data_IF_173336003791
#
_entry.id   IF_173336003791
#
_cell.length_a   1.000
_cell.length_b   1.000
_cell.length_c   1.000
_cell.angle_alpha   90.00
_cell.angle_beta   90.00
_cell.angle_gamma   90.00
#
_symmetry.space_group_name_H-M   'P 1'
#
loop_
_entity.id
_entity.type
_entity.pdbx_description
1 polymer ?
#
# COMPACT_ATOMS: atom_id res chain seq x y z
N UNK A 1 -12.03 -24.51 -7.71
CA UNK A 1 -12.66 -23.15 -6.70
C UNK A 1 -11.56 -21.69 -6.58
N UNK A 2 -12.17 -20.67 -7.31
CA UNK A 2 -10.85 -19.45 -7.28
C UNK A 2 -10.71 -19.22 -5.61
N UNK A 3 -9.94 -19.37 -5.29
CA UNK A 3 -9.27 -18.58 -4.24
C UNK A 3 -9.36 -16.70 -4.36
N UNK A 4 -9.98 -16.43 -2.87
CA UNK A 4 -11.08 -15.30 -3.00
C UNK A 4 -10.04 -14.22 -1.62
N UNK A 5 -9.07 -15.13 -1.36
CA UNK A 5 -7.89 -14.18 -0.41
C UNK A 5 -6.63 -13.56 -1.43
N UNK A 6 -6.76 -12.90 -1.88
CA UNK A 6 -5.22 -12.57 -2.78
C UNK A 6 -5.36 -11.19 -2.46
N UNK A 7 -5.62 -10.39 -1.21
CA UNK A 7 -5.24 -9.10 -0.49
C UNK A 7 -5.64 -9.61 1.30
N UNK A 8 -4.46 -9.19 1.78
CA UNK A 8 -3.70 -9.15 3.12
C UNK A 8 -3.90 -7.85 3.98
N UNK A 9 -4.53 -6.96 4.40
CA UNK A 9 -3.83 -5.70 4.85
C UNK A 9 -2.68 -6.29 5.71
N UNK A 10 -1.82 -4.94 5.51
CA UNK A 10 -1.28 -4.96 6.85
C UNK A 10 -0.23 -4.11 7.23
N UNK A 11 -1.17 -3.47 7.87
CA UNK A 11 -0.61 -1.96 8.71
C UNK A 11 0.75 -2.53 9.37
N UNK A 12 1.15 -3.89 9.90
CA UNK A 12 2.46 -4.46 10.53
C UNK A 12 2.39 -5.64 9.38
N UNK A 13 3.70 -5.74 8.79
CA UNK A 13 4.59 -6.67 8.27
C UNK A 13 4.16 -8.10 8.84
N UNK A 14 2.69 -8.21 8.36
CA UNK A 14 2.43 -10.11 8.83
C UNK A 14 2.15 -10.56 7.42
N UNK A 15 3.64 -11.73 7.27
CA UNK A 15 3.43 -12.36 6.26
C UNK A 15 2.58 -13.52 6.69
N UNK A 16 1.40 -13.61 6.52
CA UNK A 16 0.35 -14.63 6.61
C UNK A 16 0.73 -15.20 5.41
N UNK A 17 1.11 -16.20 5.82
CA UNK A 17 0.60 -17.48 5.37
C UNK A 17 -0.55 -18.29 5.28
N UNK A 18 -1.90 -18.31 4.76
CA UNK A 18 -2.74 -19.06 5.88
C UNK A 18 -2.48 -20.71 4.76
N UNK A 19 -2.10 -21.22 5.16
CA UNK A 19 -2.08 -22.60 4.91
C UNK A 19 -3.46 -23.32 5.56
N UNK A 20 -4.15 -23.08 4.66
CA UNK A 20 -5.89 -24.07 4.84
C UNK A 20 -5.77 -25.25 4.62
N UNK A 21 -5.02 -25.96 6.01
CA UNK A 21 -4.93 -27.77 5.61
C UNK A 21 -6.44 -28.27 5.79
N UNK A 22 -7.09 -28.08 4.47
CA UNK A 22 -8.30 -29.25 4.23
C UNK A 22 -7.99 -30.58 3.83
N UNK A 23 -8.22 -31.42 4.30
CA UNK A 23 -8.19 -32.61 3.75
C UNK A 23 -8.45 -32.53 2.39
N UNK A 24 -7.35 -32.58 1.26
CA UNK A 24 -8.13 -33.04 0.06
C UNK A 24 -8.66 -33.65 -0.77
N UNK A 25 -9.43 -33.99 -1.10
CA UNK A 25 -10.07 -35.24 -1.73
C UNK A 25 -9.16 -35.93 -3.07
N UNK A 26 -9.35 -37.00 -3.05
CA UNK A 26 -8.62 -37.92 -3.89
C UNK A 26 -8.92 -36.90 -5.22
N UNK A 27 -7.13 -36.88 -6.20
CA UNK A 27 -7.45 -36.43 -7.03
C UNK A 27 -7.33 -35.20 -7.37
N UNK A 28 -7.39 -34.33 -6.32
CA UNK A 28 -7.07 -32.71 -6.60
C UNK A 28 -5.56 -32.75 -5.88
N UNK A 29 -5.16 -31.20 -6.80
CA UNK A 29 -3.89 -30.75 -6.23
C UNK A 29 -4.17 -29.62 -4.57
N UNK A 30 -3.10 -29.85 -4.00
CA UNK A 30 -3.06 -28.46 -2.79
C UNK A 30 -3.15 -27.45 -3.58
N UNK A 31 -3.98 -26.23 -3.13
CA UNK A 31 -3.95 -25.06 -3.84
C UNK A 31 -3.55 -24.75 -2.93
N UNK A 32 -2.06 -23.86 -3.05
CA UNK A 32 -1.65 -22.82 -2.28
C UNK A 32 -1.95 -21.75 -2.19
N UNK A 33 -2.63 -21.08 -1.43
CA UNK A 33 -2.93 -19.58 -1.11
C UNK A 33 -1.82 -18.99 -0.84
N UNK A 34 -1.59 -18.04 -1.68
CA UNK A 34 -0.74 -16.85 -1.35
C UNK A 34 -0.91 -15.65 -1.17
N UNK A 35 -0.92 -15.33 0.00
CA UNK A 35 -1.62 -14.13 0.69
C UNK A 35 -0.55 -13.20 -0.09
N UNK A 36 -1.25 -11.80 -0.59
CA UNK A 36 -1.03 -10.82 -1.16
C UNK A 36 -0.80 -9.76 -0.49
N UNK A 37 0.92 -8.65 0.52
CA UNK A 37 0.65 -8.13 1.12
C UNK A 37 0.94 -7.33 0.37
N UNK A 38 -0.16 -5.78 0.55
CA UNK A 38 0.18 -4.54 0.53
C UNK A 38 0.88 -3.66 1.48
N UNK A 39 1.91 -2.61 0.95
CA UNK A 39 2.60 -1.85 2.51
C UNK A 39 2.72 -0.40 1.86
N UNK A 40 2.56 0.46 2.35
CA UNK A 40 2.51 1.83 1.93
C UNK A 40 3.94 2.41 2.69
N UNK A 41 4.64 3.21 2.07
CA UNK A 41 6.37 3.26 2.47
C UNK A 41 6.62 4.66 2.25
N UNK A 42 7.54 5.60 3.19
CA UNK A 42 7.91 6.73 2.46
C UNK A 42 9.15 6.61 1.83
N UNK A 43 9.53 6.92 1.06
CA UNK A 43 10.37 6.68 -0.29
C UNK A 43 11.74 7.30 0.39
N UNK A 44 11.17 8.83 0.14
CA UNK A 44 12.04 9.75 0.30
C UNK A 44 11.31 11.13 0.69
N UNK A 45 12.18 12.09 1.61
CA UNK A 45 12.27 13.37 1.63
C UNK A 45 12.90 14.51 1.62
N UNK A 46 12.63 15.17 0.62
CA UNK A 46 13.41 16.47 0.64
C UNK A 46 13.24 18.33 0.67
N UNK A 47 13.19 18.26 1.50
CA UNK A 47 13.17 20.16 1.16
C UNK A 47 12.64 21.03 0.02
N UNK A 48 12.27 21.92 -0.22
CA UNK A 48 11.36 22.39 -1.38
C UNK A 48 11.84 23.90 -1.05
N UNK A 49 12.15 24.05 -0.48
CA UNK A 49 12.34 25.32 0.12
C UNK A 49 11.41 25.97 0.86
N UNK A 50 11.49 26.92 1.70
CA UNK A 50 10.53 27.41 2.59
C UNK A 50 9.82 26.33 3.23
N UNK A 51 9.04 26.47 4.32
CA UNK A 51 8.34 25.14 5.00
C UNK A 51 7.66 23.90 4.28
N UNK A 52 8.05 23.83 3.19
CA UNK A 52 7.71 22.79 2.37
C UNK A 52 8.34 21.58 2.14
N UNK A 53 8.07 20.07 2.43
CA UNK A 53 9.04 18.90 1.95
C UNK A 53 8.02 18.15 1.64
N UNK A 54 8.89 17.82 0.38
CA UNK A 54 8.15 16.93 -0.74
C UNK A 54 8.92 15.72 -0.53
N UNK A 55 7.38 14.63 -0.49
CA UNK A 55 7.51 13.51 0.28
C UNK A 55 7.49 12.26 -0.91
N UNK A 56 7.58 11.52 -1.32
CA UNK A 56 7.72 10.21 -2.22
C UNK A 56 7.41 9.01 -1.06
N UNK A 57 6.42 8.70 -1.60
CA UNK A 57 5.31 7.48 -1.35
C UNK A 57 5.38 6.27 -2.59
N UNK A 58 5.27 5.44 -2.34
CA UNK A 58 5.11 4.29 -2.64
C UNK A 58 4.37 3.10 -2.17
N UNK A 59 4.13 2.19 -2.99
CA UNK A 59 3.38 0.95 -2.57
C UNK A 59 4.07 -0.30 -2.96
N UNK A 60 3.86 -1.38 -2.34
CA UNK A 60 4.41 -2.72 -2.30
C UNK A 60 3.98 -3.46 -2.05
N UNK A 61 3.76 -4.59 -3.39
CA UNK A 61 3.06 -5.55 -3.45
C UNK A 61 4.17 -6.77 -2.65
N UNK A 62 3.76 -7.64 -2.32
CA UNK A 62 4.30 -9.05 -1.93
C UNK A 62 3.60 -10.59 -1.86
N UNK A 63 3.45 -11.46 -2.90
CA UNK A 63 4.39 -11.13 -3.61
C UNK A 63 4.05 -10.07 -4.90
N UNK A 64 5.09 -9.53 -6.16
CA UNK A 64 4.69 -8.44 -7.01
C UNK A 64 3.47 -9.02 -7.85
N UNK A 65 2.16 -7.80 -8.43
CA UNK A 65 1.17 -8.32 -8.73
C UNK A 65 1.13 -7.43 -10.24
N UNK A 66 0.56 -8.09 -11.33
CA UNK A 66 0.42 -8.04 -12.70
C UNK A 66 -1.04 -7.34 -12.55
N UNK A 67 -1.16 -6.23 -13.84
CA UNK A 67 -3.09 -5.27 -14.10
C UNK A 67 -3.42 -4.94 -12.30
N UNK A 68 -2.71 -4.21 -11.51
CA UNK A 68 -3.19 -3.24 -10.41
C UNK A 68 -2.75 -1.68 -10.40
N UNK A 69 -3.78 -1.22 -10.11
CA UNK A 69 -3.97 0.39 -10.33
C UNK A 69 -4.01 0.83 -8.52
N UNK A 70 -3.76 2.06 -8.12
CA UNK A 70 -3.10 2.35 -7.06
C UNK A 70 -3.87 3.84 -7.21
N UNK A 71 -4.29 4.43 -5.65
CA UNK A 71 -4.83 5.37 -5.73
C UNK A 71 -4.51 6.21 -4.16
N UNK A 72 -3.97 7.34 -3.43
CA UNK A 72 -3.41 7.34 -2.27
C UNK A 72 -4.78 8.71 -2.35
N UNK A 73 -4.67 8.73 -0.76
CA UNK A 73 -5.29 9.78 -0.01
C UNK A 73 -3.84 10.44 0.62
N UNK A 74 -3.72 11.56 0.52
CA UNK A 74 -2.65 12.13 1.23
C UNK A 74 -2.53 12.55 2.71
N UNK A 75 -3.77 12.93 3.31
CA UNK A 75 -4.49 13.69 4.45
C UNK A 75 -5.36 12.12 5.63
N UNK A 76 -5.52 11.36 4.98
CA UNK A 76 -6.28 10.25 5.61
C UNK A 76 -7.52 10.95 5.80
N UNK A 77 -8.68 11.62 4.99
CA UNK A 77 -9.50 12.29 5.37
C UNK A 77 -10.38 11.02 4.43
N UNK A 78 -10.22 9.87 3.85
CA UNK A 78 -11.17 8.84 3.65
C UNK A 78 -11.62 9.52 1.90
N UNK A 79 -11.15 10.79 1.71
CA UNK A 79 -11.50 11.03 0.27
C UNK A 79 -10.05 10.82 -0.68
N UNK A 80 -10.13 10.15 -1.72
CA UNK A 80 -8.94 9.85 -2.07
C UNK A 80 -8.31 11.34 -3.65
N UNK A 81 -7.60 11.52 -2.88
CA UNK A 81 -6.26 12.62 -3.79
C UNK A 81 -6.07 12.83 -5.34
N UNK A 82 -5.45 11.46 -5.66
CA UNK A 82 -5.27 10.69 -7.05
C UNK A 82 -5.87 10.23 -7.69
N UNK A 83 -6.00 9.98 -9.59
CA UNK A 83 -6.97 9.13 -9.58
C UNK A 83 -6.28 7.70 -9.49
N UNK A 84 -6.72 6.57 -10.34
CA UNK A 84 -6.52 6.04 -10.35
C UNK A 84 -5.23 5.48 -11.42
N UNK A 85 -4.35 4.69 -11.45
CA UNK A 85 -3.06 4.61 -11.86
C UNK A 85 -2.33 3.61 -11.74
N UNK A 86 -1.45 2.83 -12.83
CA UNK A 86 -0.52 1.54 -12.61
C UNK A 86 0.88 2.00 -11.86
N UNK A 87 0.96 2.96 -11.55
CA UNK A 87 1.89 3.91 -10.78
C UNK A 87 2.18 3.49 -9.14
N UNK A 88 2.56 2.68 -8.65
CA UNK A 88 2.76 2.59 -7.41
C UNK A 88 3.42 3.95 -6.72
N UNK A 89 4.17 4.85 -6.88
CA UNK A 89 5.01 5.53 -6.93
C UNK A 89 4.32 7.48 -6.85
N UNK A 90 4.40 8.20 -5.54
CA UNK A 90 3.51 9.35 -6.02
C UNK A 90 3.94 10.44 -5.16
N UNK A 91 4.62 11.95 -5.77
CA UNK A 91 5.11 12.40 -5.21
C UNK A 91 4.02 13.63 -4.34
N UNK A 92 4.16 13.98 -2.97
CA UNK A 92 3.35 14.91 -2.71
C UNK A 92 3.97 16.21 -1.81
N UNK A 93 3.68 17.22 -1.60
CA UNK A 93 3.95 18.44 -0.47
C UNK A 93 3.51 18.83 0.84
N UNK A 94 3.92 18.61 1.52
CA UNK A 94 3.39 18.37 2.71
C UNK A 94 4.21 19.79 3.82
N UNK A 95 3.48 20.61 4.61
CA UNK A 95 4.36 20.98 5.78
C UNK A 95 5.44 20.56 6.23
N UNK A 96 6.83 21.03 6.40
CA UNK A 96 7.52 20.68 7.14
C UNK A 96 7.12 20.45 9.06
N UNK A 97 8.17 19.53 9.84
CA UNK A 97 7.94 19.30 10.97
C UNK A 97 6.43 19.04 11.36
N UNK A 98 5.82 18.07 10.40
CA UNK A 98 4.12 17.74 10.87
C UNK A 98 4.31 15.94 10.71
N UNK A 99 3.46 15.56 11.46
CA UNK A 99 3.10 14.46 10.90
C UNK A 99 1.65 14.20 10.59
N UNK A 100 2.20 13.40 9.35
CA UNK A 100 1.25 12.87 8.61
C UNK A 100 1.03 11.62 8.59
N UNK A 101 -0.81 10.81 8.00
CA UNK A 101 -1.09 9.63 7.94
C UNK A 101 -1.18 9.57 6.36
N UNK A 102 -0.86 8.82 5.39
CA UNK A 102 -1.04 8.26 4.27
C UNK A 102 -1.39 7.55 3.83
N UNK A 103 -2.69 7.39 3.13
CA UNK A 103 -3.40 5.41 2.60
C UNK A 103 -3.09 5.38 1.30
N UNK A 104 -2.64 4.57 0.89
CA UNK A 104 -2.78 3.47 -0.50
C UNK A 104 -4.15 3.06 -0.15
N UNK A 105 -4.89 2.69 -1.27
CA UNK A 105 -5.34 2.06 -1.97
C UNK A 105 -4.98 1.07 -3.42
N UNK A 106 -5.20 -0.10 -3.50
CA UNK A 106 -4.58 -1.07 -4.96
C UNK A 106 -6.11 -1.70 -5.30
N UNK A 107 -6.14 -1.49 -5.94
CA UNK A 107 -7.59 -2.25 -7.38
C UNK A 107 -6.46 -2.76 -8.03
N UNK A 108 -7.18 -4.07 -8.07
CA UNK A 108 -7.36 -5.53 -9.13
C UNK A 108 -8.75 -6.11 -9.39
N UNK A 109 -9.34 -5.73 -10.49
CA UNK A 109 -10.50 -6.33 -10.87
C UNK A 109 -11.40 -5.83 -10.29
N UNK A 110 -12.56 -6.33 -9.11
CA UNK A 110 -13.44 -6.22 -8.02
C UNK A 110 -12.57 -6.19 -6.77
N UNK A 111 -11.50 -6.57 -6.70
CA UNK A 111 -10.88 -6.55 -5.57
C UNK A 111 -9.95 -5.22 -5.39
N UNK A 112 -10.37 -4.82 -3.72
CA UNK A 112 -9.16 -4.01 -3.80
C UNK A 112 -8.70 -4.01 -1.90
N UNK A 113 -7.54 -3.29 -1.77
CA UNK A 113 -7.14 -3.65 -0.22
C UNK A 113 -6.19 -2.16 -0.07
N UNK A 114 -6.15 -1.64 1.17
CA UNK A 114 -5.51 -0.36 1.71
C UNK A 114 -4.87 -0.74 2.39
N UNK A 115 -3.82 0.16 2.62
CA UNK A 115 -2.64 0.54 3.78
C UNK A 115 -2.41 1.82 4.00
N UNK A 116 -1.52 2.06 5.51
CA UNK A 116 -1.32 3.49 5.50
C UNK A 116 0.16 3.52 5.99
N UNK A 117 0.59 4.79 6.06
CA UNK A 117 2.02 5.07 6.81
C UNK A 117 1.66 6.04 7.59
N UNK A 118 2.23 6.24 8.82
CA UNK A 118 2.53 7.29 9.24
C UNK A 118 3.66 7.97 9.63
N UNK A 119 4.09 8.73 9.25
CA UNK A 119 5.49 9.56 9.46
C UNK A 119 5.58 11.15 10.17
N UNK A 120 7.04 11.32 10.44
CA UNK A 120 7.40 13.10 10.22
C UNK A 120 7.76 13.60 9.47
N UNK A 121 7.06 15.25 8.37
CA UNK A 121 8.48 15.45 7.67
C UNK A 121 9.69 16.03 8.41
N UNK A 122 10.57 16.26 7.53
CA UNK A 122 11.76 16.65 7.90
C UNK A 122 11.53 17.90 8.57
N UNK A 123 12.19 18.68 8.89
CA UNK A 123 12.46 19.56 9.47
C UNK A 123 13.30 20.73 8.67
N UNK A 124 13.18 21.77 7.94
CA UNK A 124 13.40 22.47 6.39
C UNK A 124 14.04 23.30 7.39
N UNK A 125 15.44 24.12 7.06
CA UNK A 125 16.01 24.96 7.62
C UNK A 125 15.70 26.01 6.74
N UNK A 126 15.90 26.94 6.56
CA UNK A 126 15.75 28.42 6.02
C UNK A 126 17.10 28.91 5.71
#
# INVERSE_FOLDING_TARGET
>A
MKNNLWFKLSGVALLGLVVLGLAVPRGQTETTVTSVTLAAVVQDQQCQGGDNVNVTLTATLNPPQQNVQFQWDFNNDGIFDTPLSPNPMVTHVYPDETNVTAVVKVVKGRRSATDSVTFSTLRCEN
#
